data_IF_636308072690
#
_entry.id   IF_636308072690
#
_cell.length_a   1.000
_cell.length_b   1.000
_cell.length_c   1.000
_cell.angle_alpha   90.00
_cell.angle_beta   90.00
_cell.angle_gamma   90.00
#
_symmetry.space_group_name_H-M   'P 1'
#
loop_
_entity.id
_entity.type
_entity.pdbx_description
1 polymer ?
#
# COMPACT_ATOMS: atom_id res chain seq x y z
N UNK A 1 -20.22 -2.47 9.35
CA UNK A 1 -19.55 -3.54 8.63
C UNK A 1 -19.04 -3.27 7.48
N UNK A 2 -19.08 -2.55 6.84
CA UNK A 2 -18.33 -2.11 5.86
C UNK A 2 -16.61 -2.03 5.97
N UNK A 3 -16.15 -1.74 7.13
CA UNK A 3 -14.68 -1.80 7.24
C UNK A 3 -14.08 -3.43 7.37
N UNK A 4 -15.41 -4.36 8.22
CA UNK A 4 -14.75 -5.72 8.22
C UNK A 4 -14.61 -6.62 6.95
N UNK A 5 -14.86 -6.18 5.78
CA UNK A 5 -15.05 -6.95 4.87
C UNK A 5 -14.06 -6.21 3.62
N UNK A 6 -14.03 -4.52 3.98
CA UNK A 6 -12.49 -3.80 3.82
C UNK A 6 -10.75 -4.64 4.25
N UNK A 7 -11.38 -4.94 5.31
CA UNK A 7 -10.22 -5.30 6.52
C UNK A 7 -9.28 -6.72 5.74
N UNK A 8 -10.67 -7.50 5.19
CA UNK A 8 -10.55 -8.97 5.28
C UNK A 8 -9.71 -9.02 3.69
N UNK A 9 -9.93 -8.07 2.89
CA UNK A 9 -9.41 -8.03 1.35
C UNK A 9 -7.67 -7.57 1.47
N UNK A 10 -7.21 -6.53 1.97
CA UNK A 10 -6.18 -6.00 2.41
C UNK A 10 -5.38 -7.02 2.86
N UNK A 11 -5.90 -7.89 4.15
CA UNK A 11 -4.89 -8.69 4.65
C UNK A 11 -4.66 -10.37 3.68
N UNK A 12 -5.32 -9.95 2.33
CA UNK A 12 -5.56 -11.31 1.15
C UNK A 12 -4.46 -10.72 0.42
N UNK A 13 -4.62 -9.71 -0.11
CA UNK A 13 -3.70 -8.34 -1.07
C UNK A 13 -2.05 -8.55 0.02
N UNK A 14 -1.79 -8.47 1.04
CA UNK A 14 -0.45 -8.16 1.72
C UNK A 14 0.05 -9.98 1.41
N UNK A 15 -0.78 -10.72 2.52
CA UNK A 15 -0.34 -12.27 1.86
C UNK A 15 0.40 -12.46 0.66
N UNK A 16 -0.76 -12.32 -0.48
CA UNK A 16 -0.46 -12.86 -1.71
C UNK A 16 0.56 -11.94 -2.81
N UNK A 17 0.91 -10.32 -2.10
CA UNK A 17 2.08 -10.01 -2.69
C UNK A 17 3.06 -10.82 -2.16
N UNK A 18 3.48 -10.85 -0.69
CA UNK A 18 4.55 -11.90 0.05
C UNK A 18 4.99 -12.89 -0.65
N UNK A 19 3.70 -14.04 -1.06
CA UNK A 19 3.70 -15.14 -1.21
C UNK A 19 4.57 -15.28 -3.07
N UNK A 20 3.68 -13.98 -3.75
CA UNK A 20 4.03 -13.94 -4.69
C UNK A 20 5.59 -13.71 -5.29
N UNK A 21 6.28 -12.48 -3.90
CA UNK A 21 7.82 -12.22 -4.62
C UNK A 21 7.66 -11.73 -5.95
N UNK A 22 7.23 -10.98 -6.80
CA UNK A 22 7.48 -10.21 -7.79
C UNK A 22 7.43 -8.80 -7.42
N UNK A 23 8.11 -8.37 -8.40
CA UNK A 23 8.37 -6.81 -8.32
C UNK A 23 7.30 -5.96 -8.49
N UNK A 24 6.32 -6.60 -9.90
CA UNK A 24 5.29 -6.04 -10.55
C UNK A 24 4.27 -6.19 -9.49
N UNK A 25 3.83 -7.10 -8.68
CA UNK A 25 3.12 -7.38 -7.99
C UNK A 25 2.92 -6.73 -6.69
N UNK A 26 4.16 -6.11 -5.96
CA UNK A 26 4.49 -5.47 -4.86
C UNK A 26 4.07 -4.05 -5.53
N UNK A 27 4.29 -3.40 -6.52
CA UNK A 27 3.82 -2.20 -6.37
C UNK A 27 2.62 -2.18 -7.14
N UNK A 28 1.40 -3.25 -7.62
CA UNK A 28 0.01 -3.49 -8.08
C UNK A 28 -0.36 -3.24 -6.04
N UNK A 29 -0.28 -4.55 -5.25
CA UNK A 29 -0.47 -3.76 -4.64
C UNK A 29 -0.30 -2.88 -3.75
N UNK A 30 0.81 -2.20 -3.35
CA UNK A 30 0.73 -0.85 -2.63
C UNK A 30 -0.15 -0.21 -3.37
N UNK A 31 -0.33 0.17 -5.11
CA UNK A 31 -0.89 0.90 -5.65
C UNK A 31 -2.73 0.64 -5.28
N UNK A 32 -2.94 -0.49 -5.03
CA UNK A 32 -4.40 -0.65 -4.56
C UNK A 32 -4.61 -0.39 -3.24
N UNK A 33 -3.47 -0.82 -2.12
CA UNK A 33 -3.76 -0.22 -0.75
C UNK A 33 -3.90 1.19 -0.81
N UNK A 34 -3.36 2.28 -2.01
CA UNK A 34 -3.13 4.06 -1.73
C UNK A 34 -4.69 4.22 -2.11
N UNK A 35 -5.67 2.92 -2.75
CA UNK A 35 -6.40 3.17 -3.03
C UNK A 35 -7.48 3.64 -1.55
N UNK A 36 -7.55 2.78 -0.75
CA UNK A 36 -7.83 2.43 0.52
C UNK A 36 -7.78 3.83 1.50
N UNK A 37 -8.38 3.74 2.67
CA UNK A 37 -7.79 4.70 3.51
C UNK A 37 -6.89 4.74 4.05
N UNK A 38 -5.83 4.92 3.50
CA UNK A 38 -4.31 4.65 4.38
C UNK A 38 -3.75 5.70 5.28
N UNK A 39 -4.91 6.85 5.00
CA UNK A 39 -4.09 8.06 6.25
C UNK A 39 -4.68 8.33 7.69
N UNK A 40 -5.79 7.27 7.90
CA UNK A 40 -6.09 6.46 9.43
C UNK A 40 -5.96 5.72 9.44
N UNK A 41 -5.14 4.99 8.81
CA UNK A 41 -4.59 3.66 9.14
C UNK A 41 -2.84 3.18 8.79
N UNK A 42 -1.98 4.25 9.54
CA UNK A 42 -1.27 3.87 9.71
C UNK A 42 -0.44 2.53 9.57
N UNK A 43 -1.04 1.09 9.78
CA UNK A 43 -0.48 0.15 9.04
C UNK A 43 -0.41 0.06 7.61
N UNK A 44 -1.74 0.61 6.96
CA UNK A 44 -1.31 0.46 5.32
C UNK A 44 -0.18 1.38 4.97
N UNK A 45 -0.35 2.84 5.67
CA UNK A 45 0.83 2.95 5.35
C UNK A 45 2.36 2.52 5.15
N UNK A 46 2.76 1.84 6.62
CA UNK A 46 3.62 1.21 6.08
C UNK A 46 3.71 -0.45 5.61
N UNK A 47 2.83 -0.94 4.90
CA UNK A 47 2.67 -1.89 4.03
C UNK A 47 2.55 -1.36 2.62
N UNK A 48 2.22 0.04 2.55
CA UNK A 48 2.19 0.64 0.78
C UNK A 48 3.86 1.07 0.66
N UNK A 49 4.91 1.57 2.12
CA UNK A 49 6.06 1.55 1.80
C UNK A 49 7.40 0.38 1.91
N UNK A 50 6.56 -0.22 2.79
CA UNK A 50 7.22 -1.62 2.28
C UNK A 50 7.40 -2.42 1.02
N UNK A 51 6.29 -2.37 0.45
CA UNK A 51 5.92 -3.26 -0.92
C UNK A 51 6.56 -1.88 -2.09
N UNK A 52 6.72 -0.92 -2.01
CA UNK A 52 7.75 0.07 -2.85
C UNK A 52 8.99 -0.26 -2.54
N UNK A 53 9.23 -0.37 -1.66
CA UNK A 53 10.61 -0.53 -0.94
C UNK A 53 11.33 -2.08 -1.82
N UNK A 54 10.50 -2.76 -1.45
CA UNK A 54 10.87 -4.31 -1.61
C UNK A 54 10.88 -4.40 -4.07
N UNK A 55 9.34 -3.76 -4.18
CA UNK A 55 10.02 -3.69 -5.50
C UNK A 55 11.19 -2.83 -6.29
N UNK A 56 11.73 -1.93 -5.37
CA UNK A 56 12.38 -0.95 -5.71
C UNK A 56 11.94 -0.07 -6.40
N UNK A 57 10.75 0.60 -5.78
CA UNK A 57 9.83 1.48 -6.81
C UNK A 57 10.01 2.73 -6.24
N UNK A 58 11.52 3.47 -6.37
CA UNK A 58 11.75 4.53 -5.48
C UNK A 58 10.50 5.89 -5.87
N UNK A 59 10.25 5.85 -7.63
CA UNK A 59 9.33 6.58 -8.16
C UNK A 59 8.33 6.61 -7.60
N UNK A 60 7.57 5.56 -7.32
CA UNK A 60 6.15 5.41 -6.71
C UNK A 60 6.17 5.65 -5.24
N UNK A 61 7.27 5.58 -4.64
CA UNK A 61 7.79 5.81 -3.07
C UNK A 61 7.46 7.43 -3.23
N UNK A 62 8.48 7.63 -4.11
CA UNK A 62 8.53 9.30 -4.16
C UNK A 62 6.74 10.15 -4.27
N UNK A 63 6.23 9.54 -5.00
CA UNK A 63 5.11 10.02 -5.21
C UNK A 63 4.17 9.63 -4.08
N UNK A 64 4.41 8.67 -3.55
CA UNK A 64 3.66 8.63 -2.32
C UNK A 64 3.74 9.26 -1.37
N UNK A 65 4.85 9.92 -0.84
CA UNK A 65 5.44 10.47 -0.19
C UNK A 65 5.07 11.83 -0.05
N UNK A 66 4.83 12.63 -1.78
CA UNK A 66 3.81 13.49 -1.75
C UNK A 66 2.89 14.19 -1.63
N UNK A 67 2.42 12.61 -2.03
CA UNK A 67 0.49 12.61 -1.90
C UNK A 67 0.39 12.98 -0.21
N UNK A 68 1.38 12.35 0.68
CA UNK A 68 1.36 12.24 2.08
C UNK A 68 1.65 13.96 2.66
N UNK A 69 2.23 14.87 2.17
CA UNK A 69 2.69 15.91 2.01
C UNK A 69 1.28 16.91 1.94
N UNK A 70 1.10 16.68 0.53
CA UNK A 70 0.03 17.05 0.06
C UNK A 70 -1.43 17.72 1.06
N UNK A 71 -1.42 16.63 1.75
CA UNK A 71 -2.73 16.28 2.44
C UNK A 71 -2.83 16.79 3.76
N UNK A 72 -1.55 17.62 3.89
CA UNK A 72 -1.68 18.05 5.35
C UNK A 72 -1.86 19.59 5.25
N UNK A 73 -2.05 20.63 4.15
CA UNK A 73 -2.37 21.62 3.99
C UNK A 73 -4.52 22.06 3.29
#
# INVERSE_FOLDING_TARGET
MRSLVKSGDTGRIVFFANAAKKNEIYILAANYLQTLNWKEDCDLMKQIELFYNKANAYEHLASFYEACAQDNE
#
